data_IF_496911508124
#
_entry.id   IF_496911508124
#
_cell.length_a   1.000
_cell.length_b   1.000
_cell.length_c   1.000
_cell.angle_alpha   90.00
_cell.angle_beta   90.00
_cell.angle_gamma   90.00
#
_symmetry.space_group_name_H-M   'P 1'
#
loop_
_entity.id
_entity.type
_entity.pdbx_description
1 polymer ?
#
# COMPACT_ATOMS: atom_id res chain seq x y z
N UNK A 1 -3.98 -15.79 -2.52
CA UNK A 1 -3.04 -14.76 -3.18
C UNK A 1 -3.96 -14.46 -4.24
N UNK A 2 -4.00 -13.28 -4.08
CA UNK A 2 -4.85 -12.24 -5.49
C UNK A 2 -5.63 -11.19 -4.92
N UNK A 3 -4.54 -10.46 -4.18
CA UNK A 3 -4.79 -9.12 -4.18
C UNK A 3 -4.12 -7.95 -5.07
N UNK A 4 -4.89 -7.18 -5.45
CA UNK A 4 -3.86 -6.06 -6.20
C UNK A 4 -4.36 -4.56 -5.87
N UNK A 5 -2.90 -4.12 -4.98
CA UNK A 5 -3.51 -3.23 -4.46
C UNK A 5 -3.29 -1.56 -5.69
N UNK A 6 -4.46 -0.55 -6.00
CA UNK A 6 -4.95 0.15 -6.50
C UNK A 6 -4.18 1.54 -6.13
N UNK A 7 -4.30 1.74 -5.11
CA UNK A 7 -4.01 3.34 -4.31
C UNK A 7 -3.65 3.29 -2.89
N UNK A 8 -2.66 4.20 -2.69
CA UNK A 8 -2.01 4.18 -1.48
C UNK A 8 -2.35 6.12 -1.00
N UNK A 9 -2.74 6.00 0.30
CA UNK A 9 -3.56 7.38 0.65
C UNK A 9 -4.34 7.87 -0.63
N UNK A 10 -4.88 7.40 -1.28
CA UNK A 10 -6.06 8.22 -2.14
C UNK A 10 -5.24 8.36 -3.94
N UNK A 11 -4.03 8.26 -3.80
CA UNK A 11 -2.92 8.21 -4.53
C UNK A 11 -3.46 7.29 -5.97
N UNK A 12 -3.57 6.97 -6.68
CA UNK A 12 -3.27 5.89 -7.90
C UNK A 12 -1.55 4.85 -7.77
N UNK A 13 -1.91 3.95 -7.81
CA UNK A 13 -0.55 2.92 -8.31
C UNK A 13 -0.94 2.25 -9.60
N UNK A 14 0.09 1.70 -10.35
CA UNK A 14 0.41 1.57 -11.22
C UNK A 14 1.09 0.05 -11.20
N UNK A 15 2.40 0.19 -10.51
CA UNK A 15 3.07 -0.88 -10.47
C UNK A 15 3.76 -1.08 -8.89
N UNK A 16 4.81 -2.05 -8.74
CA UNK A 16 5.47 -2.83 -7.66
C UNK A 16 6.32 -1.62 -7.26
N UNK A 17 6.94 -1.48 -8.38
CA UNK A 17 8.19 0.12 -8.03
C UNK A 17 7.42 1.16 -7.42
N UNK A 18 6.41 1.75 -7.98
CA UNK A 18 5.43 2.92 -7.89
C UNK A 18 5.17 2.99 -6.09
N UNK A 19 4.54 1.65 -5.63
CA UNK A 19 4.39 1.00 -4.63
C UNK A 19 5.61 1.47 -3.64
N UNK A 20 6.51 0.84 -3.36
CA UNK A 20 8.01 0.87 -2.62
C UNK A 20 7.91 2.16 -3.03
N UNK A 21 7.99 3.16 -3.69
CA UNK A 21 8.85 4.52 -3.80
C UNK A 21 7.88 5.14 -2.67
N UNK A 22 6.64 4.91 -3.19
CA UNK A 22 5.69 5.99 -2.36
C UNK A 22 5.46 5.66 -0.73
N UNK A 23 5.64 4.10 -0.18
CA UNK A 23 5.66 3.91 1.31
C UNK A 23 7.00 3.98 1.51
N UNK A 24 8.35 4.57 1.01
CA UNK A 24 9.88 4.85 1.40
C UNK A 24 9.32 6.03 1.62
N UNK A 25 8.52 7.03 1.05
CA UNK A 25 8.46 8.24 1.65
C UNK A 25 7.74 8.48 2.71
N UNK A 26 7.17 7.68 3.49
CA UNK A 26 6.48 7.70 5.16
C UNK A 26 7.32 6.82 5.85
N UNK A 27 7.25 7.46 6.82
CA UNK A 27 7.75 6.63 8.22
C UNK A 27 7.11 5.65 8.83
N UNK A 28 8.55 5.19 9.10
CA UNK A 28 7.70 3.54 10.44
C UNK A 28 6.81 4.30 11.47
N UNK A 29 5.26 3.64 11.58
CA UNK A 29 4.24 4.05 12.61
C UNK A 29 3.43 4.72 11.91
N UNK A 30 3.72 5.43 10.63
CA UNK A 30 2.65 6.01 9.87
C UNK A 30 1.20 5.17 9.12
N UNK A 31 0.32 6.31 9.39
CA UNK A 31 -1.21 5.24 9.15
C UNK A 31 -1.47 5.75 7.77
N UNK A 32 -1.75 4.27 6.65
CA UNK A 32 -1.94 4.61 5.99
C UNK A 32 -3.29 3.84 5.51
N UNK A 33 -4.16 4.39 4.15
CA UNK A 33 -4.90 3.38 3.86
C UNK A 33 -4.63 3.24 2.26
N UNK A 34 -4.73 1.88 2.37
CA UNK A 34 -4.65 1.21 0.84
C UNK A 34 -5.95 1.04 0.07
N UNK A 35 -6.30 1.08 -0.83
CA UNK A 35 -7.09 0.13 -2.31
C UNK A 35 -7.03 -0.70 -2.52
N UNK A 36 -7.33 -1.78 -2.24
CA UNK A 36 -6.92 -3.00 -3.06
C UNK A 36 -8.01 -3.89 -3.34
N UNK A 37 -7.90 -4.83 -4.49
CA UNK A 37 -8.72 -5.29 -5.48
C UNK A 37 -8.55 -6.96 -4.72
N UNK A 38 -9.91 -7.56 -4.37
CA UNK A 38 -9.47 -9.05 -3.97
C UNK A 38 -10.63 -9.53 -4.07
N UNK A 39 -10.25 -10.86 -4.99
CA UNK A 39 -11.69 -11.53 -5.64
C UNK A 39 -12.24 -10.82 -6.41
N UNK A 40 -11.75 -9.70 -7.26
CA UNK A 40 -12.84 -8.68 -7.72
C UNK A 40 -14.01 -7.79 -7.29
N UNK A 41 -13.32 -8.24 -5.94
CA UNK A 41 -13.89 -6.59 -5.08
C UNK A 41 -13.09 -5.86 -4.53
N UNK A 42 -13.64 -4.39 -4.43
CA UNK A 42 -13.07 -3.46 -4.46
C UNK A 42 -12.98 -2.99 -2.60
N UNK A 43 -11.65 -3.31 -1.94
CA UNK A 43 -11.40 -2.90 -0.52
C UNK A 43 -10.75 -1.90 -0.37
N UNK A 44 -11.15 -1.12 1.00
CA UNK A 44 -10.30 0.18 1.88
C UNK A 44 -9.67 -0.45 3.05
N UNK A 45 -8.41 -0.67 3.27
CA UNK A 45 -7.62 -1.24 4.47
C UNK A 45 -7.03 0.30 4.69
N UNK A 46 -7.20 0.53 6.03
CA UNK A 46 -5.78 1.19 7.14
C UNK A 46 -4.65 0.35 7.74
N UNK A 47 -3.47 0.17 7.33
CA UNK A 47 -2.91 0.09 7.96
C UNK A 47 -1.58 1.00 8.87
N UNK A 48 -0.62 0.35 9.64
CA UNK A 48 -0.07 1.48 10.11
C UNK A 48 1.65 0.60 9.78
N UNK A 49 2.57 1.22 9.39
CA UNK A 49 3.60 0.70 8.36
C UNK A 49 4.72 0.73 9.47
N UNK A 50 5.11 -1.14 9.43
CA UNK A 50 6.35 -1.48 10.07
C UNK A 50 7.22 -0.42 9.54
N UNK A 51 8.89 -1.13 10.35
CA UNK A 51 10.25 -0.80 10.09
C UNK A 51 10.39 -1.26 8.83
N UNK A 52 11.08 -0.75 8.06
CA UNK A 52 11.88 -1.18 6.85
C UNK A 52 13.07 -2.18 7.58
N UNK A 53 13.01 -3.72 7.50
CA UNK A 53 14.35 -4.13 7.97
C UNK A 53 15.21 -4.87 6.41
N UNK A 54 15.60 -3.52 5.73
CA UNK A 54 16.57 -4.07 4.58
C UNK A 54 17.45 -5.54 4.95
N UNK A 55 17.23 -6.83 4.45
CA UNK A 55 17.84 -7.85 4.59
C UNK A 55 18.08 -8.09 3.03
#
# INVERSE_FOLDING_TARGET
SGDVITHVKGQRVHSGEELIVKIRAHRPGDELDLKLTRGGEERTVTLTLGSASGT
#
